data_IF_993932040480
#
_entry.id   IF_993932040480
#
_cell.length_a   1.000
_cell.length_b   1.000
_cell.length_c   1.000
_cell.angle_alpha   90.00
_cell.angle_beta   90.00
_cell.angle_gamma   90.00
#
_symmetry.space_group_name_H-M   'P 1'
#
loop_
_entity.id
_entity.type
_entity.pdbx_description
1 polymer ?
#
# COMPACT_ATOMS: atom_id res chain seq x y z
N UNK A 1 -22.14 25.53 53.65
CA UNK A 1 -23.32 24.29 53.02
C UNK A 1 -22.56 24.32 51.57
N UNK A 2 -21.33 23.74 51.34
CA UNK A 2 -20.76 23.81 49.52
C UNK A 2 -21.53 22.78 48.91
N UNK A 3 -22.05 22.83 47.98
CA UNK A 3 -22.25 21.90 46.27
C UNK A 3 -21.10 21.80 45.90
N UNK A 4 -20.43 20.54 45.88
CA UNK A 4 -19.79 19.64 44.75
C UNK A 4 -20.35 20.00 43.37
N UNK A 5 -19.99 20.99 42.63
CA UNK A 5 -20.22 20.65 41.20
C UNK A 5 -19.00 20.34 40.39
N UNK A 6 -18.77 18.86 40.71
CA UNK A 6 -17.65 18.27 39.74
C UNK A 6 -18.14 17.73 38.74
N UNK A 7 -19.09 17.47 37.67
CA UNK A 7 -19.11 17.15 36.66
C UNK A 7 -18.00 17.41 35.86
N UNK A 8 -17.29 16.23 36.28
CA UNK A 8 -15.88 15.95 34.79
C UNK A 8 -16.71 14.97 33.66
N UNK A 9 -16.92 15.98 32.93
CA UNK A 9 -17.32 14.94 31.39
C UNK A 9 -16.11 13.96 31.00
N UNK A 10 -16.35 12.35 30.99
CA UNK A 10 -15.63 11.71 31.23
C UNK A 10 -15.46 11.39 29.33
N UNK A 11 -16.12 11.89 28.22
CA UNK A 11 -15.71 11.89 27.00
C UNK A 11 -15.47 12.81 26.10
N UNK A 12 -14.87 14.02 26.74
CA UNK A 12 -13.65 14.98 25.69
C UNK A 12 -12.80 14.62 25.09
N UNK A 13 -11.91 13.18 25.16
CA UNK A 13 -11.21 12.93 24.59
C UNK A 13 -10.73 12.01 23.43
N UNK A 14 -11.19 12.78 22.13
CA UNK A 14 -10.99 12.34 21.21
C UNK A 14 -9.06 12.46 21.29
N UNK A 15 -8.79 10.91 21.02
CA UNK A 15 -6.91 11.60 20.65
C UNK A 15 -6.83 11.29 19.02
N UNK A 16 -7.59 12.17 18.79
CA UNK A 16 -6.33 12.79 17.56
C UNK A 16 -5.20 12.63 17.92
N UNK A 17 -4.78 11.22 17.75
CA UNK A 17 -2.86 11.26 17.45
C UNK A 17 -2.44 12.54 16.26
N UNK A 18 -2.36 13.47 16.32
CA UNK A 18 -1.75 14.09 15.54
C UNK A 18 -0.47 13.34 15.37
N UNK A 19 -0.41 12.59 13.96
CA UNK A 19 0.24 12.30 13.61
C UNK A 19 0.91 13.34 13.07
N UNK A 20 2.60 13.97 13.96
CA UNK A 20 3.38 15.05 13.31
C UNK A 20 2.89 15.34 11.87
N UNK A 21 2.38 16.35 11.47
CA UNK A 21 2.15 17.01 10.33
C UNK A 21 3.50 16.96 9.35
N UNK A 22 5.01 16.98 10.14
CA UNK A 22 5.91 16.71 8.84
C UNK A 22 6.81 15.61 8.57
N UNK A 23 5.81 14.26 9.22
CA UNK A 23 6.34 13.11 8.41
C UNK A 23 6.13 12.58 7.37
N UNK A 24 6.86 11.97 6.08
CA UNK A 24 6.16 11.88 5.03
C UNK A 24 5.98 10.56 5.63
N UNK A 25 5.10 9.77 5.84
CA UNK A 25 4.48 8.34 5.67
C UNK A 25 3.81 8.56 4.08
N UNK A 26 4.11 7.30 2.85
CA UNK A 26 3.75 6.95 2.19
C UNK A 26 2.98 5.35 2.00
N UNK A 27 1.72 4.98 1.77
CA UNK A 27 1.45 3.92 1.42
C UNK A 27 1.04 3.41 -0.06
N UNK A 28 1.48 2.24 -0.38
CA UNK A 28 2.07 2.40 -2.04
C UNK A 28 1.21 1.04 -2.08
N UNK A 29 1.06 0.24 -3.37
CA UNK A 29 0.87 -0.89 -4.31
C UNK A 29 0.97 -0.55 -5.66
N UNK A 30 1.42 -2.02 -6.30
CA UNK A 30 1.16 -1.84 -7.86
C UNK A 30 0.88 -2.59 -8.72
N UNK A 31 0.21 -2.68 -9.49
CA UNK A 31 -0.12 -3.52 -10.44
C UNK A 31 1.35 -4.03 -11.96
N UNK A 32 1.60 -4.88 -12.70
CA UNK A 32 2.08 -5.31 -13.49
C UNK A 32 1.51 -5.31 -14.89
N UNK A 33 2.12 -5.36 -15.49
CA UNK A 33 2.03 -5.46 -16.97
C UNK A 33 2.16 -7.33 -17.63
N UNK A 34 2.65 -7.97 -17.08
CA UNK A 34 2.78 -9.50 -17.31
C UNK A 34 2.93 -10.09 -16.26
N UNK A 35 2.55 -11.58 -16.12
CA UNK A 35 2.86 -12.60 -15.23
C UNK A 35 3.73 -13.20 -15.02
N UNK A 36 3.75 -13.57 -14.18
CA UNK A 36 5.37 -14.95 -13.49
C UNK A 36 5.25 -15.63 -14.64
N UNK A 37 4.28 -16.40 -15.56
CA UNK A 37 4.51 -17.47 -16.59
C UNK A 37 5.55 -16.83 -17.76
N UNK A 38 5.02 -15.35 -18.11
CA UNK A 38 5.63 -14.77 -19.36
C UNK A 38 6.87 -14.38 -19.13
N UNK A 39 7.68 -14.04 -17.80
CA UNK A 39 8.76 -13.55 -17.64
C UNK A 39 10.26 -14.45 -17.15
N UNK A 40 9.15 -15.96 -17.17
CA UNK A 40 10.17 -17.11 -16.68
C UNK A 40 10.59 -17.10 -15.35
N UNK A 41 9.20 -16.66 -14.33
CA UNK A 41 8.74 -17.12 -13.26
C UNK A 41 9.74 -15.74 -12.09
N UNK A 42 8.95 -15.99 -10.78
CA UNK A 42 9.38 -15.28 -9.73
C UNK A 42 10.87 -15.16 -9.43
N UNK A 43 11.72 -15.41 -10.23
CA UNK A 43 13.38 -14.65 -9.92
C UNK A 43 13.99 -13.43 -11.10
N UNK A 44 12.67 -13.70 -12.04
CA UNK A 44 12.37 -12.62 -12.65
C UNK A 44 11.22 -11.17 -12.65
N UNK A 45 10.85 -11.21 -11.55
CA UNK A 45 10.08 -10.03 -10.94
C UNK A 45 9.90 -8.94 -11.62
N UNK A 46 11.79 -8.21 -12.02
CA UNK A 46 12.09 -6.95 -12.69
C UNK A 46 11.63 -6.96 -14.03
N UNK A 47 11.20 -7.69 -14.65
CA UNK A 47 10.90 -7.92 -15.81
C UNK A 47 9.38 -7.97 -15.94
N UNK A 48 8.39 -7.89 -14.93
CA UNK A 48 7.19 -8.01 -14.54
C UNK A 48 6.59 -6.62 -15.58
N UNK A 49 7.03 -5.45 -15.41
CA UNK A 49 7.09 -4.12 -15.51
C UNK A 49 5.69 -3.93 -14.85
N UNK A 50 5.68 -2.26 -14.41
CA UNK A 50 4.50 -1.55 -14.22
C UNK A 50 3.59 -1.26 -15.01
N UNK A 51 2.28 -1.63 -14.65
CA UNK A 51 1.27 -1.24 -15.31
C UNK A 51 0.30 0.10 -14.47
N UNK A 52 0.25 0.00 -13.41
CA UNK A 52 0.03 1.36 -12.69
C UNK A 52 0.46 1.28 -11.27
N UNK A 53 0.92 2.18 -10.58
CA UNK A 53 1.32 2.26 -9.44
C UNK A 53 0.12 3.42 -8.40
N UNK A 54 -0.17 3.09 -7.42
CA UNK A 54 -1.11 4.12 -6.17
C UNK A 54 -0.30 4.26 -5.13
N UNK A 55 0.48 5.32 -4.64
CA UNK A 55 0.39 5.80 -3.87
C UNK A 55 -0.59 7.02 -3.13
N UNK A 56 -0.27 6.87 -1.62
CA UNK A 56 -1.05 7.65 -0.73
C UNK A 56 -0.17 8.88 -0.19
N UNK A 57 -0.33 9.76 0.11
CA UNK A 57 0.96 10.61 0.96
C UNK A 57 0.07 11.58 2.13
N UNK A 58 0.49 10.97 3.71
CA UNK A 58 -0.23 11.26 4.66
C UNK A 58 -0.11 12.85 5.01
N UNK A 59 1.33 13.28 4.52
CA UNK A 59 1.83 14.82 4.51
C UNK A 59 0.61 15.62 3.89
N UNK A 60 0.23 15.45 2.81
CA UNK A 60 -0.77 15.63 1.71
C UNK A 60 -2.09 15.54 1.67
N UNK A 61 -2.45 14.39 2.09
CA UNK A 61 -3.87 13.82 1.92
C UNK A 61 -3.87 13.57 0.77
N UNK A 62 -2.89 12.97 0.44
CA UNK A 62 -3.64 13.03 -1.57
C UNK A 62 -3.56 11.34 -1.98
N UNK A 63 -4.05 10.72 -3.27
CA UNK A 63 -3.57 9.30 -3.97
C UNK A 63 -2.69 10.09 -5.01
N UNK A 64 -1.54 9.50 -5.23
CA UNK A 64 -0.86 9.85 -6.63
C UNK A 64 -0.79 8.63 -7.66
N UNK A 65 -0.99 8.68 -8.52
CA UNK A 65 -1.43 7.59 -9.59
C UNK A 65 0.13 7.59 -10.30
N UNK A 66 0.72 6.35 -10.91
CA UNK A 66 1.72 6.32 -11.42
C UNK A 66 1.25 5.16 -12.76
N UNK A 67 2.02 5.39 -13.69
CA UNK A 67 2.36 4.54 -15.12
C UNK A 67 3.94 4.33 -15.57
N UNK A 68 4.06 3.40 -15.93
CA UNK A 68 5.53 2.88 -16.46
C UNK A 68 6.18 4.32 -17.16
N UNK A 69 5.57 5.60 -17.16
CA UNK A 69 5.96 6.63 -17.56
C UNK A 69 6.45 7.66 -17.40
N UNK A 70 6.43 7.36 -15.84
CA UNK A 70 6.46 8.57 -15.03
C UNK A 70 6.95 7.75 -13.31
N UNK A 71 7.37 6.40 -13.98
CA UNK A 71 7.73 5.39 -12.54
C UNK A 71 8.91 5.85 -11.91
N UNK A 72 9.70 6.78 -12.64
CA UNK A 72 10.96 8.02 -11.62
C UNK A 72 9.92 8.42 -10.75
N UNK A 73 8.92 9.19 -10.47
CA UNK A 73 8.52 9.98 -9.76
C UNK A 73 7.81 9.19 -8.71
N UNK A 74 7.15 7.78 -8.75
CA UNK A 74 7.39 6.80 -8.05
C UNK A 74 8.49 6.67 -6.59
N UNK A 75 9.70 6.20 -7.74
CA UNK A 75 10.37 5.97 -6.74
C UNK A 75 11.48 7.02 -6.11
N UNK A 76 11.22 8.26 -6.64
CA UNK A 76 11.92 9.65 -6.27
C UNK A 76 11.07 9.74 -4.88
N UNK A 77 9.33 9.45 -4.48
CA UNK A 77 8.46 9.84 -3.60
C UNK A 77 9.21 8.44 -2.54
N UNK A 78 9.37 7.40 -2.87
CA UNK A 78 9.58 6.53 -1.97
C UNK A 78 11.04 6.73 -1.13
N UNK A 79 12.44 6.86 -2.16
CA UNK A 79 13.31 7.30 -1.78
C UNK A 79 13.30 8.77 -0.80
N UNK A 80 12.26 9.37 -0.52
CA UNK A 80 12.03 10.50 -0.11
C UNK A 80 10.96 10.90 1.30
N UNK A 81 10.62 9.42 1.36
CA UNK A 81 9.52 8.78 2.72
C UNK A 81 10.09 8.36 4.00
N UNK A 82 9.89 8.92 5.12
CA UNK A 82 10.28 8.76 6.48
C UNK A 82 9.76 7.30 6.80
N UNK A 83 8.69 6.86 6.17
CA UNK A 83 8.29 5.74 6.18
C UNK A 83 7.17 5.12 5.12
N UNK A 84 7.83 3.97 4.24
CA UNK A 84 6.89 3.18 3.43
C UNK A 84 6.53 2.09 4.25
N UNK A 85 4.93 2.21 3.65
CA UNK A 85 4.29 1.28 4.10
C UNK A 85 3.45 0.34 3.29
N UNK A 86 3.33 -0.59 3.11
CA UNK A 86 2.31 -1.79 2.53
C UNK A 86 2.30 -2.98 2.60
N UNK A 87 1.66 -4.24 1.55
CA UNK A 87 1.66 -4.88 2.05
C UNK A 87 2.28 -6.38 0.73
N UNK A 88 3.13 -7.12 1.32
CA UNK A 88 4.17 -7.52 0.51
C UNK A 88 5.18 -6.94 -0.41
N UNK A 89 4.89 -5.43 -0.42
CA UNK A 89 5.86 -4.97 -0.95
C UNK A 89 7.24 -5.05 -0.99
N UNK A 90 7.77 -5.41 0.08
CA UNK A 90 9.47 -5.77 -0.08
C UNK A 90 9.61 -7.55 -0.79
N UNK A 91 8.84 -8.31 -0.43
CA UNK A 91 8.71 -9.79 -1.38
C UNK A 91 8.00 -9.27 -2.75
N UNK A 92 7.09 -8.28 -3.26
CA UNK A 92 6.65 -8.14 -4.72
C UNK A 92 7.55 -6.88 -5.19
N UNK A 93 6.74 -5.83 -4.61
CA UNK A 93 6.80 -4.44 -5.36
C UNK A 93 8.32 -3.54 -6.14
N UNK A 94 9.15 -4.01 -4.38
CA UNK A 94 10.16 -3.45 -5.03
C UNK A 94 10.81 -4.21 -5.99
N UNK A 95 10.87 -5.95 -5.95
CA UNK A 95 11.48 -6.60 -6.90
C UNK A 95 10.57 -6.21 -8.16
N UNK A 96 9.76 -5.86 -8.64
CA UNK A 96 9.39 -5.46 -9.72
C UNK A 96 9.95 -4.21 -10.09
N UNK A 97 10.02 -3.12 -9.05
CA UNK A 97 10.63 -2.16 -9.26
C UNK A 97 12.32 -1.76 -9.57
N UNK A 98 12.99 -2.93 -9.12
CA UNK A 98 14.08 -3.06 -9.64
C UNK A 98 14.79 -3.49 -11.14
N UNK A 99 13.18 -3.69 -11.53
CA UNK A 99 13.78 -3.24 -13.44
C UNK A 99 13.73 -2.44 -13.95
N UNK A 100 13.58 -0.66 -12.96
CA UNK A 100 13.87 0.57 -13.31
C UNK A 100 14.70 1.39 -12.55
N UNK A 101 15.12 0.79 -11.43
CA UNK A 101 15.88 1.19 -10.67
C UNK A 101 17.65 0.58 -10.18
N UNK A 102 18.51 0.67 -10.11
CA UNK A 102 19.56 0.32 -8.89
C UNK A 102 19.99 0.37 -8.26
N UNK A 103 18.97 1.21 -7.16
CA UNK A 103 19.21 1.72 -5.57
C UNK A 103 18.40 0.33 -5.14
N UNK A 104 18.73 0.46 -3.84
CA UNK A 104 18.55 -0.85 -3.07
C UNK A 104 17.54 -0.37 -2.37
N UNK A 105 15.91 -0.65 -2.89
CA UNK A 105 14.97 -0.08 -2.56
C UNK A 105 14.41 -0.74 -0.55
N UNK A 106 15.20 -2.37 -0.41
CA UNK A 106 14.82 -3.46 0.80
C UNK A 106 15.71 -1.87 1.89
N UNK A 107 16.30 -1.20 1.72
CA UNK A 107 16.83 -0.40 2.74
C UNK A 107 16.52 0.44 2.78
N UNK A 108 15.19 1.10 2.38
CA UNK A 108 14.08 2.15 2.83
C UNK A 108 13.29 1.91 4.38
N UNK A 109 13.41 2.69 4.94
CA UNK A 109 12.15 2.55 6.18
C UNK A 109 11.13 2.44 5.61
N UNK A 110 10.68 1.02 6.12
CA UNK A 110 9.79 0.24 5.49
C UNK A 110 9.00 -0.49 6.56
N UNK A 111 7.68 -0.54 6.43
CA UNK A 111 6.55 -1.65 6.99
C UNK A 111 5.72 -2.25 6.32
N UNK A 112 6.26 -3.27 6.20
CA UNK A 112 5.70 -4.12 5.24
C UNK A 112 4.17 -5.15 6.35
N UNK A 113 2.97 -4.85 6.19
CA UNK A 113 2.18 -5.36 7.13
C UNK A 113 2.05 -6.81 6.94
N UNK A 114 2.47 -7.58 5.46
CA UNK A 114 1.98 -9.32 5.55
C UNK A 114 3.15 -9.85 6.18
N UNK A 115 4.72 -9.37 6.45
CA UNK A 115 6.01 -10.01 6.95
C UNK A 115 5.13 -9.63 8.61
N UNK A 116 5.18 -8.46 9.02
CA UNK A 116 4.39 -8.34 10.57
C UNK A 116 3.30 -9.41 10.81
N UNK A 117 1.99 -9.87 9.75
CA UNK A 117 1.29 -10.45 9.95
C UNK A 117 1.92 -11.69 9.93
N UNK A 118 2.76 -12.24 8.99
CA UNK A 118 3.49 -13.59 8.93
C UNK A 118 4.16 -13.66 10.35
N UNK A 119 5.03 -12.91 11.04
CA UNK A 119 5.26 -13.36 12.50
C UNK A 119 4.69 -13.90 13.05
N UNK A 120 3.70 -13.05 13.25
CA UNK A 120 2.83 -13.12 14.41
C UNK A 120 1.41 -14.16 14.44
N UNK A 121 1.31 -14.81 12.85
CA UNK A 121 0.52 -15.91 12.48
C UNK A 121 0.85 -17.17 12.27
N UNK A 122 2.49 -17.37 11.38
CA UNK A 122 2.94 -18.45 11.08
C UNK A 122 3.08 -18.89 9.54
N UNK A 123 2.18 -17.96 9.22
CA UNK A 123 1.80 -18.10 7.90
C UNK A 123 1.18 -16.84 6.54
N UNK A 124 1.68 -16.68 6.12
CA UNK A 124 0.82 -15.52 4.85
C UNK A 124 -0.46 -15.02 4.44
N UNK A 125 -0.59 -14.29 4.80
CA UNK A 125 -2.18 -14.14 4.99
C UNK A 125 -2.76 -13.55 3.57
N UNK A 126 -3.78 -13.59 2.78
CA UNK A 126 -3.90 -12.65 1.73
C UNK A 126 -4.29 -11.24 2.02
N UNK A 127 -4.45 -10.28 1.37
CA UNK A 127 -4.73 -8.74 1.85
C UNK A 127 -6.29 -8.75 1.79
N UNK A 128 -7.02 -9.44 0.85
CA UNK A 128 -8.18 -9.81 1.54
C UNK A 128 -9.16 -10.49 2.46
N UNK A 129 -7.61 -11.47 2.87
CA UNK A 129 -8.56 -12.13 4.01
C UNK A 129 -8.49 -11.45 5.31
N UNK A 130 -7.35 -10.65 5.48
CA UNK A 130 -7.23 -9.54 6.49
C UNK A 130 -8.19 -8.50 6.50
N UNK A 131 -8.79 -8.02 5.69
CA UNK A 131 -9.54 -6.58 4.88
C UNK A 131 -11.35 -7.18 4.75
N UNK A 132 -11.43 -8.05 4.88
CA UNK A 132 -12.69 -8.85 5.10
C UNK A 132 -13.44 -8.59 6.11
N UNK A 133 -12.68 -8.96 7.50
CA UNK A 133 -13.21 -9.26 8.65
C UNK A 133 -12.71 -7.96 9.51
N UNK A 134 -12.19 -7.10 9.00
CA UNK A 134 -11.92 -5.59 9.67
C UNK A 134 -12.48 -4.75 8.87
N UNK A 135 -13.01 -4.84 7.76
CA UNK A 135 -13.47 -3.50 7.50
C UNK A 135 -15.23 -3.32 6.65
N UNK A 136 -15.10 -4.97 6.64
CA UNK A 136 -16.69 -4.62 6.35
C UNK A 136 -16.79 -5.48 4.62
N UNK A 137 -15.74 -5.42 4.12
CA UNK A 137 -15.46 -4.87 2.40
C UNK A 137 -15.80 -6.16 1.95
N UNK A 138 -16.54 -6.16 0.41
CA UNK A 138 -16.83 -6.90 -0.44
C UNK A 138 -15.55 -7.53 -1.64
N UNK A 139 -15.45 -8.51 -2.31
CA UNK A 139 -14.59 -8.93 -3.14
C UNK A 139 -13.79 -7.97 -4.10
N UNK A 140 -12.43 -8.10 -4.03
CA UNK A 140 -11.91 -6.93 -4.80
C UNK A 140 -11.48 -8.37 -5.94
N UNK A 141 -11.16 -7.61 -7.04
CA UNK A 141 -10.38 -8.67 -8.09
C UNK A 141 -9.75 -8.92 -7.44
N UNK A 142 -8.80 -10.16 -8.53
CA UNK A 142 -7.73 -10.66 -7.98
C UNK A 142 -6.62 -9.81 -9.38
N UNK A 143 -5.01 -10.04 -8.72
CA UNK A 143 -3.92 -9.64 -10.36
C UNK A 143 -3.90 -9.92 -10.93
N UNK A 144 -4.62 -11.42 -11.55
CA UNK A 144 -4.82 -11.70 -12.60
C UNK A 144 -6.29 -11.21 -13.74
N UNK A 145 -7.07 -10.36 -12.62
CA UNK A 145 -8.12 -9.27 -13.52
C UNK A 145 -6.91 -8.18 -13.98
N UNK A 146 -6.32 -7.99 -13.52
CA UNK A 146 -5.91 -6.65 -13.43
C UNK A 146 -4.66 -6.81 -14.66
N UNK A 147 -3.73 -7.71 -14.98
CA UNK A 147 -3.45 -8.31 -16.18
C UNK A 147 -4.42 -8.20 -17.21
N UNK A 148 -6.10 -8.83 -17.37
CA UNK A 148 -6.57 -8.94 -18.05
C UNK A 148 -6.92 -7.24 -18.61
N UNK A 149 -7.64 -7.13 -17.48
CA UNK A 149 -7.58 -5.16 -17.91
C UNK A 149 -6.25 -4.65 -18.72
N UNK A 150 -5.54 -4.74 -18.14
CA UNK A 150 -4.09 -4.52 -18.90
C UNK A 150 -3.98 -4.79 -20.43
N UNK A 151 -4.50 -6.17 -21.17
CA UNK A 151 -4.18 -6.13 -22.41
C UNK A 151 -5.18 -5.80 -23.17
N UNK A 152 -6.25 -5.45 -22.11
CA UNK A 152 -7.56 -4.50 -23.25
C UNK A 152 -7.64 -3.17 -22.76
N UNK A 153 -6.37 -2.33 -22.09
CA UNK A 153 -6.24 -1.13 -22.31
C UNK A 153 -6.90 -0.43 -21.08
N UNK A 154 -7.80 -1.13 -20.05
CA UNK A 154 -8.56 -0.80 -19.84
C UNK A 154 -8.16 -0.09 -18.10
N UNK A 155 -7.12 0.73 -18.45
CA UNK A 155 -5.93 1.34 -17.37
C UNK A 155 -6.95 1.87 -16.23
N UNK A 156 -8.23 2.78 -16.69
CA UNK A 156 -9.05 3.00 -15.18
C UNK A 156 -9.20 2.10 -14.38
N UNK A 157 -9.64 0.85 -14.66
CA UNK A 157 -10.39 -0.07 -13.95
C UNK A 157 -9.17 -0.63 -13.24
N UNK A 158 -7.48 -0.52 -13.78
CA UNK A 158 -6.48 -1.15 -12.92
C UNK A 158 -6.34 0.00 -11.92
N UNK A 159 -6.55 1.46 -12.22
CA UNK A 159 -6.30 2.11 -11.29
C UNK A 159 -7.18 2.42 -10.20
N UNK A 160 -8.36 1.84 -10.47
CA UNK A 160 -9.57 1.56 -9.19
C UNK A 160 -8.89 0.60 -8.29
N UNK A 161 -8.74 -0.44 -8.83
CA UNK A 161 -8.00 -1.70 -8.14
C UNK A 161 -6.74 -1.58 -7.33
N UNK A 162 -6.02 -0.80 -7.77
CA UNK A 162 -4.58 -0.60 -7.28
C UNK A 162 -5.11 0.36 -5.71
N UNK A 163 -5.84 1.54 -6.45
CA UNK A 163 -6.30 2.59 -5.45
C UNK A 163 -7.24 2.08 -3.98
N UNK A 164 -8.19 0.62 -4.26
CA UNK A 164 -8.49 0.22 -3.51
C UNK A 164 -7.48 -0.85 -2.29
N UNK A 165 -6.57 -1.03 -2.81
CA UNK A 165 -5.92 -2.06 -2.25
C UNK A 165 -4.61 -0.77 -1.46
N UNK A 166 -4.52 -0.06 -1.72
CA UNK A 166 -4.04 0.99 -0.83
C UNK A 166 -4.78 1.59 0.35
N UNK A 167 -6.08 1.82 -0.12
CA UNK A 167 -6.91 2.37 0.84
C UNK A 167 -6.99 1.07 1.99
N UNK A 168 -7.53 0.03 1.49
CA UNK A 168 -7.40 -1.08 2.53
C UNK A 168 -6.59 -1.19 3.50
N UNK A 169 -5.30 -1.28 2.74
CA UNK A 169 -3.64 -1.50 3.33
C UNK A 169 -3.62 -0.04 4.65
N UNK A 170 -3.79 1.20 4.12
CA UNK A 170 -3.77 2.20 4.82
C UNK A 170 -5.25 2.13 6.22
N UNK A 171 -6.43 1.91 5.94
CA UNK A 171 -7.27 1.26 7.10
C UNK A 171 -6.66 0.37 8.00
N UNK A 172 -6.24 -1.04 7.58
CA UNK A 172 -5.60 -1.93 8.31
C UNK A 172 -4.51 -1.08 9.37
N UNK A 173 -3.78 -0.18 8.88
CA UNK A 173 -2.85 0.44 9.61
C UNK A 173 -3.11 0.97 10.94
N UNK A 174 -4.95 1.33 10.96
CA UNK A 174 -5.40 2.10 12.24
C UNK A 174 -6.25 0.84 13.28
N UNK A 175 -6.17 0.12 13.02
CA UNK A 175 -7.52 -1.17 13.48
C UNK A 175 -6.15 -1.97 14.24
#
# INVERSE_FOLDING_TARGET
MEIWDGQMSLFDSNPQREVGSDRKVVVFDLETQRSFDEVGGRSQMHRLKVSVGVAYRYDTDEFLVYTEDNIDELIGLLNAADLVVGYNIKGFDYEVLRGYTDEDLQQLPTFDMMYDLEDRLGFRPKLESVAVPSLGGGKSADGLQALEWWRQGEIDKIVEYCREDVKVTRCLLYT
#
